data_IF_775990917651
#
_entry.id   IF_775990917651
#
_cell.length_a   1.000
_cell.length_b   1.000
_cell.length_c   1.000
_cell.angle_alpha   90.00
_cell.angle_beta   90.00
_cell.angle_gamma   90.00
#
_symmetry.space_group_name_H-M   'P 1'
#
loop_
_entity.id
_entity.type
_entity.pdbx_description
1 polymer ?
#
# COMPACT_ATOMS: atom_id res chain seq x y z
N UNK A 1 -3.60 36.62 -5.14
CA UNK A 1 -3.40 36.07 -6.03
C UNK A 1 -1.95 35.60 -6.58
N UNK A 2 -1.23 34.36 -6.16
CA UNK A 2 0.08 34.12 -6.31
C UNK A 2 0.07 33.77 -7.83
N UNK A 3 1.20 34.34 -8.74
CA UNK A 3 1.14 33.69 -10.33
C UNK A 3 1.67 32.07 -10.09
N UNK A 4 0.46 31.56 -11.12
CA UNK A 4 1.01 29.87 -10.80
C UNK A 4 2.25 29.81 -12.22
N UNK A 5 3.12 29.31 -11.18
CA UNK A 5 4.55 29.09 -12.15
C UNK A 5 4.38 27.77 -13.15
N UNK A 6 3.92 28.00 -14.22
CA UNK A 6 2.87 27.07 -15.03
C UNK A 6 4.22 25.97 -15.90
N UNK A 7 5.70 26.17 -15.51
CA UNK A 7 6.13 25.39 -16.38
C UNK A 7 7.46 24.40 -15.44
N UNK A 8 7.24 23.47 -15.69
CA UNK A 8 8.30 22.15 -14.71
C UNK A 8 9.63 22.35 -14.94
N UNK A 9 9.93 22.99 -16.35
CA UNK A 9 11.06 22.70 -16.83
C UNK A 9 12.09 24.53 -16.29
N UNK A 10 11.23 24.95 -16.22
CA UNK A 10 11.96 26.44 -15.78
C UNK A 10 12.89 26.40 -14.20
N UNK A 11 12.22 25.44 -13.10
CA UNK A 11 12.39 25.14 -11.84
C UNK A 11 13.92 24.70 -11.52
N UNK A 12 14.60 23.61 -12.60
CA UNK A 12 15.86 22.66 -11.86
C UNK A 12 16.76 23.47 -12.64
N UNK A 13 16.56 24.37 -13.24
CA UNK A 13 18.14 24.52 -14.06
C UNK A 13 18.48 25.68 -14.03
N UNK A 14 18.09 26.71 -13.00
CA UNK A 14 18.79 28.23 -13.32
C UNK A 14 18.70 29.29 -12.24
N UNK A 15 17.60 29.01 -11.49
CA UNK A 15 17.07 29.80 -10.67
C UNK A 15 17.05 29.82 -9.50
N UNK A 16 18.08 30.60 -8.90
CA UNK A 16 17.84 30.18 -6.80
C UNK A 16 17.00 30.54 -5.97
N UNK A 17 15.93 30.96 -6.71
CA UNK A 17 14.91 31.63 -6.27
C UNK A 17 13.71 30.49 -5.68
N UNK A 18 13.46 30.34 -4.50
CA UNK A 18 12.63 28.65 -4.13
C UNK A 18 11.26 29.28 -4.76
N UNK A 19 10.93 28.15 -5.32
CA UNK A 19 9.62 27.99 -6.71
C UNK A 19 8.83 27.70 -5.04
N UNK A 20 7.48 28.29 -5.20
CA UNK A 20 6.22 28.13 -4.39
C UNK A 20 6.20 26.66 -4.72
N UNK A 21 5.84 25.69 -3.91
CA UNK A 21 5.24 24.40 -3.74
C UNK A 21 3.78 24.26 -4.60
N UNK A 22 3.53 23.71 -5.34
CA UNK A 22 2.98 23.47 -6.59
C UNK A 22 2.13 22.04 -6.85
N UNK A 23 1.19 21.92 -6.78
CA UNK A 23 0.25 20.27 -6.94
C UNK A 23 0.66 20.33 -8.79
N UNK A 24 0.78 20.74 -9.55
CA UNK A 24 0.98 20.93 -11.18
C UNK A 24 2.66 20.53 -11.17
N UNK A 25 3.55 21.07 -10.38
CA UNK A 25 4.54 20.68 -10.59
C UNK A 25 5.40 20.02 -9.76
N UNK A 26 4.59 19.25 -8.66
CA UNK A 26 5.46 18.58 -8.15
C UNK A 26 4.74 17.28 -8.33
N UNK A 27 3.75 17.23 -9.14
CA UNK A 27 2.58 15.74 -9.56
C UNK A 27 3.76 14.87 -10.80
N UNK A 28 3.79 13.44 -10.59
CA UNK A 28 3.65 12.79 -11.67
C UNK A 28 2.67 13.02 -12.80
N UNK A 29 1.51 13.33 -12.46
CA UNK A 29 0.38 13.43 -12.90
C UNK A 29 -0.58 14.40 -13.10
N UNK A 30 -0.43 15.03 -13.78
CA UNK A 30 -1.18 16.65 -13.71
C UNK A 30 -2.65 16.45 -14.48
N UNK A 31 -2.47 15.50 -15.30
CA UNK A 31 -4.21 15.45 -16.04
C UNK A 31 -5.11 15.65 -15.53
N UNK A 32 -5.50 14.60 -14.70
CA UNK A 32 -6.88 14.78 -13.23
C UNK A 32 -6.27 15.12 -12.31
N UNK A 33 -7.57 16.27 -11.35
CA UNK A 33 -6.59 16.45 -9.70
C UNK A 33 -6.77 15.14 -9.17
N UNK A 34 -6.26 14.25 -9.27
CA UNK A 34 -5.99 13.07 -8.75
C UNK A 34 -4.71 13.08 -7.45
N UNK A 35 -5.63 13.07 -5.91
CA UNK A 35 -4.54 13.38 -5.38
C UNK A 35 -3.84 12.13 -4.95
N UNK A 36 -2.01 12.71 -4.60
CA UNK A 36 -1.09 12.16 -4.53
C UNK A 36 -1.17 11.14 -3.41
N UNK A 37 -1.01 9.93 -3.08
CA UNK A 37 -1.16 8.55 -2.45
C UNK A 37 -2.06 8.27 -2.08
N UNK A 38 -3.31 8.12 -3.19
CA UNK A 38 -4.35 7.70 -2.82
C UNK A 38 -4.84 6.89 -3.88
N UNK A 39 -5.56 5.95 -3.16
CA UNK A 39 -5.82 4.15 -4.16
C UNK A 39 -7.10 4.97 -4.36
N UNK A 40 -7.72 4.48 -5.46
CA UNK A 40 -8.58 5.17 -6.27
C UNK A 40 -9.86 4.24 -5.43
N UNK A 41 -9.48 2.90 -5.69
CA UNK A 41 -10.47 2.00 -5.35
C UNK A 41 -9.64 0.82 -4.10
N UNK A 42 -10.40 0.44 -3.34
CA UNK A 42 -9.87 -0.24 -1.88
C UNK A 42 -11.06 -1.17 -2.09
N UNK A 43 -10.69 -2.92 -2.18
CA UNK A 43 -11.79 -3.52 -1.54
C UNK A 43 -11.12 -4.62 -0.21
N UNK A 44 -12.43 -4.82 0.90
CA UNK A 44 -11.75 -5.89 1.65
C UNK A 44 -12.90 -7.10 1.70
N UNK A 45 -12.58 -8.12 1.43
CA UNK A 45 -13.33 -9.00 1.96
C UNK A 45 -13.01 -9.95 3.18
N UNK A 46 -13.84 -10.52 3.74
CA UNK A 46 -13.33 -11.17 5.02
C UNK A 46 -14.47 -12.16 5.53
N UNK A 47 -13.91 -13.58 5.23
CA UNK A 47 -15.04 -14.83 5.32
C UNK A 47 -14.38 -15.43 6.76
N UNK A 48 -15.33 -16.09 7.55
CA UNK A 48 -15.31 -16.72 8.66
C UNK A 48 -16.08 -18.26 8.86
N UNK A 49 -16.18 -19.07 8.49
CA UNK A 49 -16.53 -20.40 8.89
C UNK A 49 -16.44 -20.96 10.28
N UNK A 50 -17.35 -21.21 11.16
CA UNK A 50 -17.07 -21.86 12.53
C UNK A 50 -18.17 -23.13 12.48
N UNK A 51 -17.45 -24.18 12.32
CA UNK A 51 -18.27 -25.70 12.73
C UNK A 51 -18.12 -26.41 13.74
N UNK A 52 -18.83 -26.27 15.36
CA UNK A 52 -18.39 -27.31 16.11
C UNK A 52 -17.27 -25.96 17.14
N UNK A 53 -15.79 -27.04 17.42
CA UNK A 53 -14.74 -26.26 17.65
C UNK A 53 -13.77 -25.65 17.23
N UNK A 54 -13.94 -25.95 15.58
CA UNK A 54 -13.16 -25.13 14.84
C UNK A 54 -13.62 -24.34 14.16
N UNK A 55 -12.61 -23.01 13.52
CA UNK A 55 -13.14 -22.08 12.80
C UNK A 55 -12.25 -21.81 11.93
N UNK A 56 -12.13 -21.59 10.66
CA UNK A 56 -11.66 -21.62 9.58
C UNK A 56 -11.82 -19.82 8.79
N UNK A 57 -10.93 -18.77 8.44
CA UNK A 57 -11.07 -17.75 8.22
C UNK A 57 -10.45 -17.55 6.82
N UNK A 58 -10.74 -16.33 5.82
CA UNK A 58 -9.85 -16.23 5.26
C UNK A 58 -10.20 -14.38 4.96
N UNK A 59 -9.32 -13.61 4.75
CA UNK A 59 -9.23 -12.54 4.17
C UNK A 59 -8.72 -11.92 2.80
N UNK A 60 -9.11 -11.12 1.47
CA UNK A 60 -8.82 -10.41 0.91
C UNK A 60 -8.81 -8.93 1.18
N UNK A 61 -7.63 -8.29 0.38
CA UNK A 61 -7.35 -6.83 0.31
C UNK A 61 -7.26 -6.15 -0.92
N UNK A 62 -7.67 -5.63 -1.54
CA UNK A 62 -7.58 -4.97 -3.13
C UNK A 62 -7.32 -3.67 -2.18
N UNK A 63 -5.69 -3.25 -3.29
CA UNK A 63 -5.57 -1.67 -3.42
C UNK A 63 -5.15 -1.42 -5.24
N UNK A 64 -6.17 -0.15 -5.43
CA UNK A 64 -5.99 -0.12 -6.80
C UNK A 64 -4.29 0.50 -7.13
N UNK A 65 -3.81 0.57 -8.07
CA UNK A 65 -2.66 1.38 -8.44
C UNK A 65 -2.63 2.58 -7.92
N UNK A 66 -1.96 3.35 -7.39
CA UNK A 66 -1.57 4.89 -7.06
C UNK A 66 -1.09 5.94 -8.13
N UNK A 67 -1.86 6.11 -8.72
CA UNK A 67 -1.43 6.97 -9.95
C UNK A 67 -0.96 8.59 -9.72
N UNK A 68 -1.20 9.08 -8.67
CA UNK A 68 -0.11 9.91 -8.63
C UNK A 68 0.51 9.84 -7.25
N UNK A 69 1.96 10.13 -7.03
CA UNK A 69 2.93 10.46 -6.35
C UNK A 69 3.45 11.54 -7.05
N UNK A 70 5.29 12.40 -5.63
CA UNK A 70 5.91 13.50 -6.53
C UNK A 70 6.59 13.05 -7.38
N UNK A 71 6.98 13.73 -8.00
CA UNK A 71 7.86 13.77 -9.52
C UNK A 71 9.78 13.26 -8.76
N UNK A 72 9.41 13.74 -7.67
CA UNK A 72 10.95 13.84 -7.24
C UNK A 72 11.59 12.63 -7.51
N UNK A 73 10.52 11.43 -6.87
CA UNK A 73 10.95 10.09 -7.26
C UNK A 73 11.46 9.25 -8.09
N UNK A 74 10.90 10.20 -9.30
CA UNK A 74 11.08 9.28 -10.93
C UNK A 74 12.60 10.55 -11.19
N UNK A 75 12.91 11.86 -10.85
CA UNK A 75 14.23 12.66 -10.88
C UNK A 75 15.44 12.11 -10.23
N UNK A 76 15.23 11.77 -8.95
CA UNK A 76 16.37 11.31 -8.39
C UNK A 76 16.64 9.66 -8.49
N UNK A 77 15.50 9.20 -8.98
CA UNK A 77 16.06 7.65 -9.43
C UNK A 77 17.10 7.00 -9.98
N UNK A 78 17.37 7.87 -10.65
CA UNK A 78 19.19 7.59 -11.57
C UNK A 78 20.15 7.48 -10.11
N UNK A 79 20.22 8.45 -9.33
CA UNK A 79 20.77 8.68 -8.50
C UNK A 79 20.63 7.42 -7.19
N UNK A 80 19.24 7.87 -7.05
CA UNK A 80 18.86 6.41 -5.70
C UNK A 80 18.85 4.74 -5.75
N UNK A 81 18.27 4.92 -7.30
CA UNK A 81 18.43 3.50 -7.69
C UNK A 81 17.35 2.67 -6.89
N UNK A 82 16.36 3.58 -6.39
CA UNK A 82 15.24 2.48 -5.67
C UNK A 82 14.25 1.69 -6.23
N UNK A 83 14.36 1.42 -7.42
CA UNK A 83 13.55 0.38 -8.19
C UNK A 83 12.27 1.17 -8.21
N UNK A 84 11.56 2.45 -7.81
CA UNK A 84 10.54 2.85 -7.78
C UNK A 84 9.45 2.43 -9.37
N UNK A 85 10.18 2.77 -10.24
CA UNK A 85 9.24 2.82 -11.35
C UNK A 85 9.08 1.19 -11.56
N UNK A 86 10.40 0.93 -11.76
CA UNK A 86 10.14 -0.74 -12.09
C UNK A 86 9.28 -1.30 -11.13
N UNK A 87 8.77 -1.14 -9.79
CA UNK A 87 7.97 -1.42 -8.94
C UNK A 87 6.75 -1.50 -9.38
N UNK A 88 6.41 0.03 -9.88
CA UNK A 88 5.03 0.63 -10.01
C UNK A 88 4.37 0.06 -11.48
N UNK A 89 5.33 -0.37 -12.83
CA UNK A 89 5.29 -0.66 -13.62
C UNK A 89 4.72 -2.22 -13.77
N UNK A 90 5.05 -2.66 -12.38
CA UNK A 90 4.80 -4.52 -12.30
C UNK A 90 3.72 -4.07 -11.23
N UNK A 91 3.26 -3.35 -10.90
CA UNK A 91 1.77 -3.29 -9.99
C UNK A 91 0.70 -2.23 -10.43
N UNK A 92 0.81 -1.96 -11.68
CA UNK A 92 -0.02 -1.29 -12.63
C UNK A 92 -1.58 -2.01 -12.40
N UNK A 93 -2.07 -3.68 -12.31
CA UNK A 93 -2.89 -3.63 -12.03
C UNK A 93 -3.62 -3.91 -10.97
N UNK A 94 -2.93 -3.48 -9.60
CA UNK A 94 -3.60 -3.07 -8.25
C UNK A 94 -2.20 -4.58 -7.40
N UNK A 95 -2.47 -4.20 -6.03
CA UNK A 95 -2.15 -5.11 -5.16
C UNK A 95 -3.17 -5.79 -4.71
N UNK A 96 -2.91 -7.51 -4.46
CA UNK A 96 -3.97 -8.05 -4.18
C UNK A 96 -3.32 -9.25 -2.28
N UNK A 97 -3.69 -8.96 -1.70
CA UNK A 97 -3.32 -9.20 -0.30
C UNK A 97 -4.14 -10.16 -0.05
N UNK A 98 -3.68 -11.64 0.85
CA UNK A 98 -4.59 -12.92 0.86
C UNK A 98 -4.36 -13.02 2.36
N UNK A 99 -5.26 -13.35 3.48
CA UNK A 99 -4.85 -13.68 5.06
C UNK A 99 -5.60 -14.65 5.44
N UNK A 100 -4.87 -15.89 5.88
CA UNK A 100 -6.05 -17.16 6.23
C UNK A 100 -5.95 -17.49 7.58
N UNK A 101 -6.78 -17.97 8.57
CA UNK A 101 -6.69 -18.11 10.13
C UNK A 101 -7.25 -19.56 10.17
N UNK A 102 -6.54 -19.92 11.35
CA UNK A 102 -7.29 -21.16 11.71
C UNK A 102 -7.57 -21.27 13.50
N UNK A 103 -8.61 -21.86 13.83
CA UNK A 103 -8.76 -21.56 15.61
C UNK A 103 -9.68 -22.65 15.88
N UNK A 104 -9.38 -23.30 16.65
CA UNK A 104 -9.90 -24.72 17.85
C UNK A 104 -10.21 -23.66 19.17
N UNK A 105 -11.37 -23.77 19.21
CA UNK A 105 -11.91 -23.90 20.68
C UNK A 105 -11.46 -24.94 21.61
N UNK A 106 -10.40 -25.08 22.25
CA UNK A 106 -9.84 -25.94 23.08
C UNK A 106 -10.52 -26.57 23.89
N UNK A 107 -11.09 -25.42 24.71
CA UNK A 107 -12.09 -25.62 26.00
C UNK A 107 -13.35 -24.99 25.66
N UNK A 108 -14.35 -24.62 26.51
CA UNK A 108 -15.16 -23.27 26.52
C UNK A 108 -14.98 -21.64 27.29
N UNK A 109 -13.57 -21.92 27.08
CA UNK A 109 -12.38 -21.09 27.88
C UNK A 109 -11.17 -20.86 27.12
N UNK A 110 -10.87 -21.56 26.66
CA UNK A 110 -9.60 -21.21 25.76
C UNK A 110 -9.68 -21.23 24.20
N UNK A 111 -9.32 -20.50 23.28
CA UNK A 111 -9.42 -20.45 22.25
C UNK A 111 -7.68 -20.30 21.39
N UNK A 112 -7.49 -21.36 20.64
CA UNK A 112 -6.18 -21.27 19.88
C UNK A 112 -6.39 -21.06 18.55
N UNK A 113 -6.18 -19.95 18.08
CA UNK A 113 -5.45 -20.09 16.65
C UNK A 113 -4.59 -19.13 15.86
N UNK A 114 -4.60 -19.84 14.71
CA UNK A 114 -3.02 -20.09 14.14
C UNK A 114 -3.27 -18.87 12.50
N UNK A 115 -2.67 -17.71 13.09
CA UNK A 115 -2.88 -16.17 11.99
C UNK A 115 -1.71 -16.63 10.81
N UNK A 116 -1.81 -16.15 9.22
CA UNK A 116 -1.30 -15.85 7.95
C UNK A 116 -1.23 -14.76 7.47
N UNK A 117 -0.70 -13.95 7.53
CA UNK A 117 -0.96 -12.40 6.95
C UNK A 117 0.12 -12.81 5.73
N UNK A 118 -0.09 -12.07 4.91
CA UNK A 118 0.12 -12.39 3.37
C UNK A 118 0.25 -14.03 2.60
N UNK A 119 -0.31 -14.51 2.79
CA UNK A 119 -0.44 -16.00 2.26
C UNK A 119 0.40 -16.05 1.15
N UNK A 120 0.84 -14.98 0.06
CA UNK A 120 1.33 -15.24 -0.97
C UNK A 120 2.53 -14.94 -0.90
N UNK A 121 2.70 -14.31 0.03
CA UNK A 121 4.69 -13.94 0.15
C UNK A 121 4.82 -12.54 -0.72
N UNK A 122 3.40 -11.43 -0.86
CA UNK A 122 3.53 -10.42 -1.97
C UNK A 122 4.56 -9.57 -1.75
N UNK A 123 5.77 -8.77 -2.30
CA UNK A 123 6.45 -7.69 -1.86
C UNK A 123 5.66 -6.97 -2.52
N UNK A 124 5.26 -5.96 -1.48
CA UNK A 124 4.33 -4.89 -1.61
C UNK A 124 4.17 -3.32 -1.11
N UNK A 125 3.93 -2.27 -1.56
CA UNK A 125 4.25 -1.19 -0.82
C UNK A 125 3.11 -0.21 -1.04
N UNK A 126 2.32 0.25 0.18
CA UNK A 126 1.36 1.38 -0.05
C UNK A 126 1.54 2.77 0.20
N UNK A 127 3.27 2.69 0.48
CA UNK A 127 3.65 4.27 0.56
C UNK A 127 4.84 4.27 -0.83
N UNK A 128 5.04 4.99 -1.15
CA UNK A 128 6.35 5.36 -1.90
C UNK A 128 7.49 4.76 -1.09
N UNK A 129 8.54 3.94 -1.35
CA UNK A 129 9.75 3.42 -0.99
C UNK A 129 9.62 2.82 0.74
N UNK A 130 8.44 2.35 1.21
CA UNK A 130 8.01 1.60 2.43
C UNK A 130 7.95 -0.28 1.85
N UNK A 131 8.34 -0.97 1.98
CA UNK A 131 7.82 -2.38 1.68
C UNK A 131 7.63 -2.84 2.79
N UNK A 132 6.02 -3.23 2.86
CA UNK A 132 5.18 -3.93 3.72
C UNK A 132 6.26 -5.28 4.31
N UNK A 133 5.48 -5.66 5.61
CA UNK A 133 5.74 -6.95 6.27
C UNK A 133 5.50 -7.93 5.01
N UNK A 134 6.26 -8.78 4.73
CA UNK A 134 6.66 -10.26 4.36
C UNK A 134 5.49 -10.80 5.10
N UNK A 135 5.37 -12.38 4.58
CA UNK A 135 4.43 -13.64 5.07
C UNK A 135 4.77 -13.15 6.59
N UNK A 136 3.76 -13.30 6.98
CA UNK A 136 3.94 -13.49 9.14
C UNK A 136 3.15 -14.87 9.21
N UNK A 137 3.37 -15.10 10.47
CA UNK A 137 2.92 -16.09 11.03
C UNK A 137 2.86 -16.11 12.74
N UNK A 138 1.26 -16.11 13.44
CA UNK A 138 0.94 -15.40 14.17
C UNK A 138 0.61 -16.90 15.27
N UNK A 139 0.45 -17.21 16.27
CA UNK A 139 -0.49 -18.03 17.51
C UNK A 139 -1.15 -16.92 18.78
N UNK A 140 -3.06 -17.25 18.48
CA UNK A 140 -3.17 -16.13 19.46
C UNK A 140 -3.93 -17.37 20.65
N UNK A 141 -3.54 -17.21 21.27
CA UNK A 141 -4.36 -17.51 22.69
C UNK A 141 -5.30 -16.44 23.19
N UNK A 142 -7.03 -16.90 23.19
CA UNK A 142 -7.57 -16.19 23.84
C UNK A 142 -8.17 -16.61 25.11
N UNK A 143 -8.40 -16.24 25.96
CA UNK A 143 -9.36 -16.98 27.63
C UNK A 143 -10.09 -15.85 27.87
N UNK A 144 -10.78 -16.67 27.65
CA UNK A 144 -12.87 -15.96 28.25
C UNK A 144 -12.50 -16.74 30.41
N UNK A 145 -13.35 -15.54 30.98
CA UNK A 145 -13.28 -15.64 32.14
C UNK A 145 -14.41 -15.97 32.67
#
# INVERSE_FOLDING_TARGET
>A
ILPQADHPADTFATDSTPQPMSYNFTSTDTSYDILKYRFQHIAKVDLQLTYKIISIGGSWRYYSFIQNIDMVFYLFEPQMKSGIEKYREKHKGGIHIFDARFGVDVTKKVKVAFVVNNLVNLSYSLRPLKIESPRTFALRLSFNF
#
